data_IF_589711246030
#
_entry.id   IF_589711246030
#
_cell.length_a   1.000
_cell.length_b   1.000
_cell.length_c   1.000
_cell.angle_alpha   90.00
_cell.angle_beta   90.00
_cell.angle_gamma   90.00
#
_symmetry.space_group_name_H-M   'P 1'
#
loop_
_entity.id
_entity.type
_entity.pdbx_description
1 polymer ?
#
# COMPACT_ATOMS: atom_id res chain seq x y z
N UNK A 1 -7.39 19.53 37.53
CA UNK A 1 -7.96 19.13 36.77
C UNK A 1 -8.35 19.14 35.43
N UNK A 2 -7.34 18.88 34.70
CA UNK A 2 -7.26 19.04 32.94
C UNK A 2 -8.63 17.97 32.73
N UNK A 3 -9.24 18.17 32.08
CA UNK A 3 -10.35 16.99 31.97
C UNK A 3 -10.21 16.16 30.91
N UNK A 4 -9.51 15.24 30.88
CA UNK A 4 -9.11 14.04 29.71
C UNK A 4 -9.91 13.59 28.49
N UNK A 5 -10.91 14.51 28.57
CA UNK A 5 -12.19 14.50 27.58
C UNK A 5 -11.33 15.75 26.56
N UNK A 6 -10.52 16.95 26.99
CA UNK A 6 -9.77 18.10 26.06
C UNK A 6 -8.71 17.20 25.18
N UNK A 7 -7.45 16.17 26.10
CA UNK A 7 -6.47 15.76 25.23
C UNK A 7 -7.00 14.69 24.40
N UNK A 8 -8.43 13.73 24.50
CA UNK A 8 -8.73 12.82 23.44
C UNK A 8 -9.26 13.36 21.86
N UNK A 9 -9.93 14.92 22.51
CA UNK A 9 -9.90 15.62 21.33
C UNK A 9 -9.21 16.30 20.24
N UNK A 10 -8.31 17.14 21.27
CA UNK A 10 -7.09 17.21 20.50
C UNK A 10 -6.15 16.07 19.57
N UNK A 11 -6.03 15.26 20.29
CA UNK A 11 -5.37 14.09 19.43
C UNK A 11 -6.05 13.27 18.01
N UNK A 12 -7.65 13.86 18.45
CA UNK A 12 -8.27 13.17 16.86
C UNK A 12 -8.14 14.04 15.83
N UNK A 13 -8.50 15.61 16.55
CA UNK A 13 -8.07 16.29 15.26
C UNK A 13 -6.96 16.62 14.40
N UNK A 14 -5.76 16.01 15.26
CA UNK A 14 -4.31 16.19 14.94
C UNK A 14 -4.32 15.46 13.93
N UNK A 15 -4.59 14.05 14.12
CA UNK A 15 -4.79 12.96 13.32
C UNK A 15 -5.18 12.87 12.01
N UNK A 16 -6.73 13.78 11.83
CA UNK A 16 -7.22 14.12 11.10
C UNK A 16 -7.02 14.79 10.02
N UNK A 17 -6.57 15.72 10.23
CA UNK A 17 -5.50 16.76 9.55
C UNK A 17 -4.55 16.25 9.09
N UNK A 18 -3.65 15.48 9.72
CA UNK A 18 -2.56 14.35 8.83
C UNK A 18 -3.26 13.67 7.92
N UNK A 19 -4.14 12.96 7.79
CA UNK A 19 -4.67 12.11 6.94
C UNK A 19 -5.55 12.67 5.32
N UNK A 20 -6.19 13.61 5.77
CA UNK A 20 -6.80 14.35 4.94
C UNK A 20 -5.27 15.20 3.90
N UNK A 21 -4.37 15.92 4.70
CA UNK A 21 -3.13 16.29 4.22
C UNK A 21 -2.38 15.02 3.15
N UNK A 22 -2.47 14.15 3.86
CA UNK A 22 -1.61 12.77 2.77
C UNK A 22 -2.59 12.08 1.77
N UNK A 23 -3.62 12.40 1.81
CA UNK A 23 -4.77 12.35 0.71
C UNK A 23 -5.01 13.55 -0.45
N UNK A 24 -4.54 14.58 0.05
CA UNK A 24 -4.21 15.74 -0.79
C UNK A 24 -2.80 15.50 -1.47
N UNK A 25 -1.95 15.59 -0.71
CA UNK A 25 -0.68 15.11 -1.80
C UNK A 25 -0.64 13.75 -2.70
N UNK A 26 -1.73 13.16 -2.05
CA UNK A 26 -1.62 11.93 -3.17
C UNK A 26 -2.57 12.14 -4.91
N UNK A 27 -3.15 13.48 -4.59
CA UNK A 27 -4.09 13.66 -5.36
C UNK A 27 -2.72 14.71 -5.95
N UNK A 28 -2.36 15.51 -5.58
CA UNK A 28 -1.12 16.46 -6.48
C UNK A 28 -0.24 15.49 -7.12
N UNK A 29 0.54 14.60 -6.30
CA UNK A 29 1.76 13.52 -6.83
C UNK A 29 0.49 12.97 -8.18
N UNK A 30 -0.41 12.60 -8.17
CA UNK A 30 -1.37 12.35 -9.35
C UNK A 30 -1.52 12.91 -10.18
N UNK A 31 -1.65 14.08 -10.67
CA UNK A 31 -1.49 15.51 -11.15
C UNK A 31 -0.31 15.39 -11.84
N UNK A 32 0.72 15.60 -10.99
CA UNK A 32 2.08 15.64 -11.34
C UNK A 32 2.99 14.83 -12.45
N UNK A 33 2.24 13.16 -12.15
CA UNK A 33 2.29 12.21 -13.00
C UNK A 33 1.43 12.27 -14.35
N UNK A 34 0.28 12.69 -13.90
CA UNK A 34 -0.58 13.13 -15.36
C UNK A 34 -0.14 14.12 -16.17
N UNK A 35 0.88 14.76 -16.00
CA UNK A 35 1.44 15.91 -16.64
C UNK A 35 2.62 15.51 -17.41
N UNK A 36 3.40 14.62 -16.36
CA UNK A 36 4.68 13.99 -17.02
C UNK A 36 4.62 13.15 -18.10
N UNK A 37 2.70 12.64 -17.98
CA UNK A 37 2.49 11.39 -18.91
C UNK A 37 2.01 12.43 -20.46
N UNK A 38 1.13 13.00 -19.66
CA UNK A 38 0.90 14.21 -21.38
C UNK A 38 1.72 14.80 -22.02
N UNK A 39 3.04 14.70 -21.27
CA UNK A 39 4.16 15.59 -21.90
C UNK A 39 5.14 14.28 -22.93
N UNK A 40 5.00 13.19 -22.43
CA UNK A 40 5.81 11.89 -23.15
C UNK A 40 4.78 11.40 -23.78
N UNK A 41 3.81 11.50 -23.92
CA UNK A 41 2.60 10.07 -24.33
C UNK A 41 2.73 9.93 -26.12
N UNK A 42 2.97 9.20 -26.48
CA UNK A 42 2.91 8.58 -27.21
C UNK A 42 1.89 6.83 -28.14
N UNK A 43 1.32 7.34 -29.19
CA UNK A 43 0.63 8.39 -29.63
C UNK A 43 -0.15 9.49 -28.90
N UNK A 44 0.00 10.85 -29.15
CA UNK A 44 -0.86 11.63 -28.35
C UNK A 44 -2.08 11.83 -28.41
N UNK A 45 -2.87 11.92 -27.18
CA UNK A 45 -4.22 11.38 -26.60
C UNK A 45 -4.38 10.46 -26.18
N UNK A 46 -3.36 9.60 -26.48
CA UNK A 46 -3.65 8.25 -25.70
C UNK A 46 -3.42 7.96 -23.83
N UNK A 47 -3.15 8.88 -23.19
CA UNK A 47 -3.11 8.86 -21.68
C UNK A 47 -2.18 7.78 -21.31
N UNK A 48 -0.96 7.96 -22.27
CA UNK A 48 -0.05 6.71 -21.72
C UNK A 48 1.26 6.77 -22.69
N UNK A 49 2.04 6.26 -21.81
CA UNK A 49 3.77 7.17 -22.75
C UNK A 49 3.79 5.81 -23.83
N UNK A 50 2.98 4.90 -24.07
CA UNK A 50 3.14 3.54 -25.01
C UNK A 50 4.11 2.67 -23.98
N UNK A 51 4.71 1.24 -24.94
CA UNK A 51 5.55 0.60 -24.42
C UNK A 51 6.98 1.38 -24.27
N UNK A 52 7.85 1.17 -23.35
CA UNK A 52 9.31 1.96 -22.85
C UNK A 52 9.66 0.85 -23.16
N UNK A 53 10.37 1.47 -24.41
CA UNK A 53 12.05 0.58 -25.46
C UNK A 53 11.63 -0.66 -26.18
N UNK A 54 10.53 -0.91 -26.45
CA UNK A 54 9.91 -1.95 -27.44
C UNK A 54 11.40 -2.45 -28.36
N UNK A 55 12.04 -1.51 -28.46
CA UNK A 55 12.54 -1.98 -29.42
C UNK A 55 13.60 -2.69 -29.37
N UNK A 56 14.43 -2.40 -27.84
CA UNK A 56 15.87 -2.24 -27.35
C UNK A 56 15.66 -3.15 -25.96
N UNK A 57 14.47 -3.36 -25.41
CA UNK A 57 14.38 -3.94 -24.35
C UNK A 57 14.74 -3.43 -22.95
N UNK A 58 15.72 -2.46 -23.36
CA UNK A 58 16.22 -1.76 -22.10
C UNK A 58 15.24 -1.33 -21.09
N UNK A 59 15.76 -1.57 -19.51
CA UNK A 59 15.08 -1.35 -18.81
C UNK A 59 14.12 -2.61 -18.20
N UNK A 60 14.04 -3.25 -19.31
CA UNK A 60 13.40 -4.39 -18.94
C UNK A 60 13.68 -5.83 -17.78
N UNK A 61 13.63 -6.00 -16.74
CA UNK A 61 14.18 -7.00 -16.08
C UNK A 61 13.91 -8.53 -17.16
N UNK A 62 15.23 -8.90 -16.69
CA UNK A 62 15.10 -10.04 -17.73
C UNK A 62 14.30 -11.89 -17.31
N UNK A 63 14.38 -12.20 -18.25
CA UNK A 63 13.38 -13.25 -17.89
C UNK A 63 14.54 -14.85 -16.93
N UNK A 64 13.84 -14.91 -15.93
CA UNK A 64 14.66 -15.95 -14.76
C UNK A 64 14.04 -17.04 -15.72
N UNK A 65 14.94 -18.48 -15.46
CA UNK A 65 14.03 -19.73 -15.49
C UNK A 65 12.81 -19.83 -16.94
N UNK A 66 13.29 -18.86 -17.54
CA UNK A 66 11.86 -18.76 -18.75
C UNK A 66 10.41 -18.53 -18.55
N UNK A 67 10.49 -17.55 -17.04
CA UNK A 67 9.46 -17.29 -16.34
C UNK A 67 9.59 -15.72 -16.61
N UNK A 68 8.66 -15.21 -17.03
CA UNK A 68 8.50 -13.51 -17.44
C UNK A 68 8.56 -12.55 -15.87
N UNK A 69 7.82 -13.38 -14.72
CA UNK A 69 7.78 -12.69 -13.70
C UNK A 69 8.80 -12.77 -12.62
N UNK A 70 9.56 -14.07 -12.79
CA UNK A 70 10.62 -14.47 -12.09
C UNK A 70 11.48 -13.41 -10.96
N UNK A 71 12.04 -12.67 -11.42
CA UNK A 71 12.67 -11.51 -11.19
C UNK A 71 11.98 -10.66 -10.19
N UNK A 72 10.32 -10.09 -10.65
CA UNK A 72 9.70 -9.60 -9.49
C UNK A 72 9.59 -9.81 -8.68
N UNK A 73 9.62 -11.65 -8.46
CA UNK A 73 8.93 -12.24 -7.28
C UNK A 73 10.24 -12.61 -6.62
N UNK A 74 11.43 -12.44 -7.02
CA UNK A 74 12.80 -12.28 -6.13
C UNK A 74 12.88 -11.07 -5.42
N UNK A 75 12.85 -9.98 -5.85
CA UNK A 75 12.94 -8.51 -5.67
C UNK A 75 12.05 -8.61 -4.58
N UNK A 76 10.60 -9.00 -4.39
CA UNK A 76 9.79 -8.79 -3.72
C UNK A 76 9.94 -10.04 -2.32
N UNK A 77 10.61 -10.94 -2.63
CA UNK A 77 10.75 -11.62 -1.68
C UNK A 77 12.07 -11.25 -0.78
N UNK A 78 12.99 -10.53 -1.13
CA UNK A 78 14.37 -9.67 -0.55
C UNK A 78 13.94 -8.78 0.19
N UNK A 79 12.57 -8.09 -0.18
CA UNK A 79 12.55 -6.62 0.41
C UNK A 79 11.41 -7.29 1.76
N UNK A 80 10.93 -7.94 1.51
CA UNK A 80 9.80 -8.41 2.21
C UNK A 80 10.38 -9.41 3.75
N UNK A 81 11.81 -10.04 3.55
CA UNK A 81 12.44 -10.55 3.92
C UNK A 81 13.34 -9.69 4.95
N UNK A 82 13.94 -8.96 4.15
CA UNK A 82 14.54 -7.27 4.75
C UNK A 82 13.81 -6.75 5.12
N UNK A 83 12.34 -6.62 5.16
CA UNK A 83 11.89 -5.50 6.13
C UNK A 83 11.44 -6.30 7.38
N UNK A 84 11.44 -7.58 7.35
CA UNK A 84 10.92 -8.73 8.28
C UNK A 84 12.42 -8.28 9.23
N UNK A 85 13.91 -8.66 8.84
CA UNK A 85 14.83 -8.68 10.07
C UNK A 85 14.99 -6.85 10.39
N UNK A 86 14.56 -5.86 9.65
CA UNK A 86 14.84 -4.81 9.88
C UNK A 86 13.86 -4.56 10.72
N UNK A 87 12.54 -4.91 10.92
CA UNK A 87 11.96 -4.36 11.88
C UNK A 87 11.78 -5.31 13.52
N UNK A 88 12.57 -6.48 13.39
CA UNK A 88 12.06 -7.09 14.01
C UNK A 88 13.54 -7.30 15.05
N UNK A 89 14.97 -6.97 14.23
CA UNK A 89 16.25 -7.08 15.03
C UNK A 89 16.78 -6.12 14.81
N UNK A 90 16.57 -4.65 14.38
CA UNK A 90 16.88 -3.32 14.01
C UNK A 90 16.84 -2.91 15.25
N UNK A 91 17.47 -1.86 15.92
CA UNK A 91 17.65 -0.75 16.86
C UNK A 91 16.46 -0.30 16.46
N UNK A 92 16.60 0.21 15.27
CA UNK A 92 15.61 0.75 14.70
C UNK A 92 14.37 0.77 14.23
N UNK A 93 14.07 -0.39 14.27
CA UNK A 93 12.48 -1.35 13.96
C UNK A 93 12.19 -1.05 15.48
N UNK A 94 13.03 -1.43 16.67
CA UNK A 94 12.55 -1.10 18.31
C UNK A 94 12.24 0.47 18.20
N UNK A 95 12.73 1.22 18.16
CA UNK A 95 12.23 3.13 18.01
C UNK A 95 10.90 2.66 17.22
N UNK A 96 10.74 2.44 15.99
CA UNK A 96 9.42 2.62 15.56
C UNK A 96 8.13 1.54 16.25
N UNK A 97 8.60 0.99 16.61
CA UNK A 97 7.50 0.36 17.65
C UNK A 97 7.11 1.15 18.81
N UNK A 98 7.94 1.25 19.56
CA UNK A 98 7.83 2.24 20.61
C UNK A 98 7.40 3.66 20.30
N UNK A 99 7.73 4.00 19.59
CA UNK A 99 7.25 5.76 18.64
C UNK A 99 5.69 5.37 18.67
N UNK A 100 5.47 4.43 17.49
CA UNK A 100 4.02 3.84 17.38
C UNK A 100 2.99 3.73 18.35
N UNK A 101 3.82 3.14 19.60
CA UNK A 101 2.80 2.71 20.67
C UNK A 101 2.48 4.37 21.46
N UNK A 102 3.42 4.60 21.85
CA UNK A 102 3.38 5.77 22.64
C UNK A 102 4.50 7.44 22.71
N UNK A 103 4.24 8.37 21.65
CA UNK A 103 5.14 9.71 21.41
C UNK A 103 5.88 10.18 22.86
N UNK A 104 4.95 10.19 24.20
CA UNK A 104 5.46 10.38 25.07
C UNK A 104 6.18 9.21 25.86
N UNK A 105 6.29 7.77 25.57
CA UNK A 105 7.08 6.92 26.29
C UNK A 105 8.50 6.81 25.55
N UNK A 106 8.33 7.33 24.13
CA UNK A 106 9.54 7.24 23.47
C UNK A 106 10.06 8.26 23.91
N UNK A 107 9.84 9.80 24.11
CA UNK A 107 10.18 10.55 25.00
C UNK A 107 11.00 10.38 25.73
N UNK A 108 10.82 10.00 26.80
CA UNK A 108 11.16 9.37 28.38
C UNK A 108 11.93 8.69 27.72
N UNK A 109 12.32 7.58 27.08
CA UNK A 109 13.14 6.82 27.20
C UNK A 109 14.52 7.53 26.00
N UNK A 110 14.22 9.10 25.66
CA UNK A 110 15.19 9.23 25.17
C UNK A 110 15.58 9.31 23.35
N UNK A 111 14.17 8.51 23.00
CA UNK A 111 14.20 8.51 21.49
C UNK A 111 13.98 9.76 20.84
N UNK A 112 14.54 10.18 19.99
CA UNK A 112 13.71 11.29 19.05
C UNK A 112 13.10 11.29 18.22
N UNK A 113 12.19 11.16 18.08
CA UNK A 113 10.81 11.13 18.03
C UNK A 113 10.39 11.68 16.66
N UNK A 114 11.02 12.74 15.95
CA UNK A 114 11.32 13.40 14.82
C UNK A 114 12.10 12.79 13.78
N UNK A 115 12.99 12.42 14.23
CA UNK A 115 14.06 11.81 13.43
C UNK A 115 13.83 10.50 13.19
N UNK A 116 12.81 9.76 14.12
CA UNK A 116 12.60 8.37 13.69
C UNK A 116 11.48 8.38 12.46
N UNK A 117 10.67 8.76 12.80
CA UNK A 117 9.28 9.57 12.18
C UNK A 117 9.89 10.04 10.23
N UNK A 118 10.59 10.79 10.59
CA UNK A 118 10.99 11.18 8.91
C UNK A 118 12.29 10.08 8.05
N UNK A 119 12.97 9.10 9.00
CA UNK A 119 13.21 8.19 8.78
C UNK A 119 12.46 7.08 8.05
N UNK A 120 11.49 6.59 8.98
CA UNK A 120 10.79 5.86 8.33
C UNK A 120 9.97 5.95 7.31
N UNK A 121 9.42 7.42 7.44
CA UNK A 121 8.70 7.85 5.92
C UNK A 121 9.83 7.96 4.66
N UNK A 122 10.73 8.52 4.86
CA UNK A 122 11.93 8.22 3.36
C UNK A 122 12.01 6.60 3.49
N UNK A 123 12.07 5.87 4.07
CA UNK A 123 12.36 4.03 3.79
C UNK A 123 10.91 3.99 3.40
N UNK A 124 9.56 4.37 3.30
CA UNK A 124 8.33 3.80 3.60
C UNK A 124 8.55 4.51 1.79
N UNK A 125 9.13 5.53 1.53
CA UNK A 125 9.09 6.44 0.06
C UNK A 125 9.75 5.08 -0.93
N UNK A 126 10.86 4.72 -0.49
CA UNK A 126 11.75 4.55 -1.16
C UNK A 126 11.43 3.03 -1.50
N UNK A 127 10.43 1.91 -0.49
CA UNK A 127 9.99 1.20 -1.13
C UNK A 127 8.88 1.16 -1.96
N UNK A 128 7.87 2.26 -1.89
CA UNK A 128 7.15 2.71 -2.65
C UNK A 128 8.03 2.66 -4.27
N UNK A 129 9.21 3.29 -4.07
CA UNK A 129 9.90 3.61 -5.67
C UNK A 129 10.06 2.63 -6.54
N UNK A 130 11.01 1.37 -5.61
CA UNK A 130 10.94 0.43 -5.64
C UNK A 130 10.05 -0.67 -6.19
N UNK A 131 8.59 -0.37 -5.40
CA UNK A 131 7.23 -1.45 -6.37
C UNK A 131 6.95 -0.73 -7.50
N UNK A 132 7.38 0.65 -7.34
CA UNK A 132 6.60 1.11 -8.95
C UNK A 132 7.52 0.67 -9.97
N UNK A 133 9.06 0.65 -9.78
CA UNK A 133 9.75 0.37 -10.68
C UNK A 133 9.90 -1.13 -11.27
N UNK A 134 9.89 -1.97 -9.88
CA UNK A 134 8.90 -3.38 -10.24
C UNK A 134 7.72 -3.41 -10.97
N UNK A 135 6.53 -2.61 -10.72
CA UNK A 135 5.37 -3.06 -11.49
C UNK A 135 5.30 -2.14 -13.55
N UNK A 136 5.95 -1.25 -13.40
CA UNK A 136 6.56 -0.96 -14.21
C UNK A 136 7.56 -1.67 -15.66
N UNK A 137 8.80 -2.08 -14.85
CA UNK A 137 10.04 -2.74 -15.67
C UNK A 137 9.59 -4.13 -15.75
N UNK A 138 8.46 -4.56 -14.50
CA UNK A 138 8.66 -6.36 -14.76
C UNK A 138 7.33 -6.94 -15.23
N UNK A 139 5.62 -5.54 -15.39
CA UNK A 139 4.89 -5.68 -15.86
C UNK A 139 4.27 -5.56 -16.59
N UNK A 140 4.08 -4.20 -16.70
CA UNK A 140 3.00 -3.20 -17.05
C UNK A 140 3.88 -2.77 -18.59
N UNK A 141 5.47 -2.50 -18.51
CA UNK A 141 6.26 -1.89 -19.47
C UNK A 141 5.86 -0.30 -19.75
N UNK A 142 5.04 0.12 -19.32
CA UNK A 142 3.92 1.26 -19.66
C UNK A 142 3.45 1.93 -18.34
N UNK A 143 3.33 2.87 -18.45
CA UNK A 143 3.03 4.48 -17.40
C UNK A 143 1.50 5.23 -17.83
N UNK A 144 0.87 4.78 -17.28
CA UNK A 144 -0.60 5.46 -17.40
C UNK A 144 -1.24 6.37 -15.78
N UNK A 145 -1.89 6.75 -16.12
CA UNK A 145 -2.77 7.62 -14.81
C UNK A 145 -2.94 6.56 -13.89
N UNK A 146 -3.72 5.30 -14.74
CA UNK A 146 -4.01 4.16 -13.30
C UNK A 146 -3.36 3.02 -13.51
N UNK A 147 -1.59 3.16 -13.98
CA UNK A 147 -0.51 1.92 -13.06
C UNK A 147 -0.84 1.89 -11.21
N UNK A 148 -1.27 3.06 -10.92
CA UNK A 148 -1.26 2.99 -9.57
C UNK A 148 -2.68 2.33 -8.88
N UNK A 149 -3.70 1.91 -9.73
CA UNK A 149 -5.03 1.62 -9.50
C UNK A 149 -5.76 1.07 -8.37
N UNK A 150 -5.59 2.35 -7.19
CA UNK A 150 -6.18 2.33 -6.19
C UNK A 150 -4.94 1.33 -4.92
N UNK A 151 -4.30 1.05 -5.48
CA UNK A 151 -3.30 -0.46 -4.86
C UNK A 151 -2.82 0.39 -3.44
N UNK A 152 -2.68 1.31 -3.15
CA UNK A 152 -2.85 1.77 -1.53
C UNK A 152 -3.65 1.47 -0.93
N UNK A 153 -4.89 1.85 -1.33
CA UNK A 153 -5.69 1.98 -0.27
C UNK A 153 -6.07 0.02 0.50
N UNK A 154 -5.80 -1.13 -0.98
CA UNK A 154 -6.09 -1.51 -0.44
C UNK A 154 -4.59 -2.60 0.04
N UNK A 155 -3.65 -2.07 0.19
CA UNK A 155 -2.43 -2.28 0.89
C UNK A 155 -2.99 -1.90 2.31
N UNK A 156 -3.58 -0.94 2.48
CA UNK A 156 -3.81 -0.24 3.96
C UNK A 156 -4.81 -1.55 4.60
N UNK A 157 -6.00 -1.81 3.87
CA UNK A 157 -6.60 -3.24 4.83
C UNK A 157 -5.96 -4.02 4.57
N UNK A 158 -5.09 -4.67 3.66
CA UNK A 158 -4.13 -5.81 4.14
C UNK A 158 -3.08 -5.59 5.16
N UNK A 159 -2.75 -4.65 5.82
CA UNK A 159 -1.93 -4.21 6.96
C UNK A 159 -2.64 -4.28 8.31
N UNK A 160 -4.04 -3.58 7.87
CA UNK A 160 -4.78 -3.95 9.24
C UNK A 160 -5.60 -5.23 9.39
N UNK A 161 -5.61 -6.00 8.20
CA UNK A 161 -6.25 -7.37 8.28
C UNK A 161 -5.07 -8.47 8.78
N UNK A 162 -3.80 -8.28 8.83
CA UNK A 162 -2.46 -8.60 9.02
C UNK A 162 -1.84 -8.45 10.46
N UNK A 163 -2.71 -7.37 11.47
CA UNK A 163 -2.24 -7.07 12.15
C UNK A 163 -0.42 -6.47 12.43
N UNK A 164 -0.28 -5.92 11.25
CA UNK A 164 0.76 -5.53 11.20
C UNK A 164 2.30 -6.78 11.04
N UNK A 165 1.91 -7.89 11.00
CA UNK A 165 2.53 -9.04 10.93
C UNK A 165 3.09 -9.59 9.59
N UNK A 166 4.31 -9.33 9.04
CA UNK A 166 4.96 -9.49 7.63
C UNK A 166 4.94 -10.54 7.34
N UNK A 167 4.57 -11.72 7.57
CA UNK A 167 4.06 -13.28 7.36
C UNK A 167 2.44 -13.14 6.58
N UNK A 168 1.76 -12.62 7.57
CA UNK A 168 0.70 -12.83 7.54
C UNK A 168 -0.08 -11.76 6.42
N UNK A 169 0.44 -10.68 6.26
CA UNK A 169 0.98 -9.79 5.72
C UNK A 169 0.83 -10.10 3.65
N UNK A 170 1.61 -10.84 3.35
CA UNK A 170 2.11 -11.61 2.07
C UNK A 170 1.02 -12.50 1.69
N UNK A 171 0.63 -13.90 3.23
CA UNK A 171 -0.67 -14.59 3.00
C UNK A 171 -1.60 -13.57 2.60
N UNK A 172 -2.02 -12.65 3.24
CA UNK A 172 -3.22 -11.86 3.06
C UNK A 172 -3.43 -11.02 1.67
N UNK A 173 -2.45 -10.84 1.34
CA UNK A 173 -1.79 -10.25 -0.06
C UNK A 173 -2.30 -11.24 -0.93
N UNK A 174 -2.11 -12.18 -1.25
CA UNK A 174 -1.93 -13.21 -2.27
C UNK A 174 -3.27 -13.90 -2.28
N UNK A 175 -4.10 -13.34 -0.98
CA UNK A 175 -5.34 -13.94 -0.99
C UNK A 175 -6.58 -12.99 -1.62
N UNK A 176 -6.30 -11.64 -1.60
CA UNK A 176 -7.12 -10.63 -1.79
C UNK A 176 -6.32 -10.27 -3.58
N UNK A 177 -5.13 -10.36 -4.13
CA UNK A 177 -4.84 -10.42 -5.42
C UNK A 177 -5.88 -11.75 -6.31
N UNK A 178 -5.62 -13.18 -5.65
CA UNK A 178 -6.36 -13.99 -6.04
C UNK A 178 -7.79 -13.98 -6.42
N UNK A 179 -8.50 -13.65 -5.28
CA UNK A 179 -9.87 -12.88 -5.58
C UNK A 179 -9.80 -12.03 -6.37
N UNK A 180 -9.12 -11.01 -6.75
CA UNK A 180 -9.04 -9.65 -7.98
C UNK A 180 -8.86 -10.61 -9.15
N UNK A 181 -8.50 -11.37 -9.24
CA UNK A 181 -7.95 -11.94 -10.60
C UNK A 181 -8.97 -12.90 -10.94
N UNK A 182 -9.59 -13.85 -9.99
CA UNK A 182 -11.23 -14.33 -10.27
C UNK A 182 -11.86 -13.50 -10.23
N UNK A 183 -12.85 -12.37 -10.13
CA UNK A 183 -13.46 -11.40 -10.13
C UNK A 183 -13.61 -11.13 -11.52
N UNK A 184 -12.09 -10.81 -11.80
CA UNK A 184 -11.61 -10.12 -13.30
C UNK A 184 -11.94 -11.02 -14.58
N UNK A 185 -11.63 -12.74 -13.65
CA UNK A 185 -12.14 -13.45 -14.79
C UNK A 185 -13.26 -13.86 -15.14
N UNK A 186 -14.06 -13.62 -14.23
CA UNK A 186 -15.98 -14.04 -14.01
C UNK A 186 -16.28 -12.66 -15.00
N UNK A 187 -16.13 -12.05 -14.74
CA UNK A 187 -16.31 -10.20 -15.69
C UNK A 187 -16.51 -10.34 -17.07
N UNK A 188 -15.10 -11.23 -17.73
CA UNK A 188 -14.38 -11.40 -18.95
C UNK A 188 -15.50 -12.43 -19.42
N UNK A 189 -15.84 -13.59 -18.67
CA UNK A 189 -16.52 -14.93 -19.08
C UNK A 189 -17.80 -14.78 -18.94
N UNK A 190 -18.31 -13.85 -18.65
CA UNK A 190 -20.12 -13.08 -18.73
C UNK A 190 -20.07 -11.96 -19.52
N UNK A 191 -18.92 -11.41 -19.86
CA UNK A 191 -19.27 -9.83 -20.66
C UNK A 191 -19.48 -8.91 -19.62
N UNK A 192 -19.02 -9.19 -18.28
CA UNK A 192 -19.43 -7.77 -17.82
C UNK A 192 -18.52 -6.77 -17.91
N UNK A 193 -18.85 -5.73 -17.47
CA UNK A 193 -17.44 -4.35 -17.64
C UNK A 193 -16.49 -4.84 -16.29
N UNK A 194 -15.13 -4.09 -16.85
CA UNK A 194 -14.13 -4.17 -16.00
C UNK A 194 -14.84 -3.86 -14.45
N UNK A 195 -15.87 -2.30 -14.62
CA UNK A 195 -16.07 -2.33 -13.16
C UNK A 195 -17.06 -2.96 -12.26
N UNK A 196 -17.29 -4.50 -12.99
CA UNK A 196 -18.47 -5.38 -12.25
C UNK A 196 -17.17 -5.85 -11.33
N UNK A 197 -16.26 -6.13 -11.38
CA UNK A 197 -14.76 -6.86 -11.52
C UNK A 197 -14.86 -5.97 -9.55
N UNK A 198 -14.49 -4.91 -10.15
CA UNK A 198 -14.17 -3.61 -9.04
C UNK A 198 -15.32 -3.65 -7.59
N UNK A 199 -16.47 -4.10 -7.98
CA UNK A 199 -17.94 -3.73 -7.47
C UNK A 199 -17.83 -5.27 -6.61
N UNK A 200 -17.73 -6.15 -7.25
CA UNK A 200 -17.39 -7.68 -6.27
C UNK A 200 -16.38 -7.22 -5.27
N UNK A 201 -15.11 -7.44 -5.77
CA UNK A 201 -14.53 -6.96 -4.86
C UNK A 201 -14.18 -6.33 -3.48
N UNK A 202 -15.26 -4.92 -3.80
CA UNK A 202 -15.47 -3.70 -2.87
C UNK A 202 -16.14 -4.70 -1.45
N UNK A 203 -17.36 -5.19 -2.09
CA UNK A 203 -18.40 -6.33 -0.87
C UNK A 203 -17.52 -7.28 -0.34
N UNK A 204 -16.68 -7.93 -1.01
CA UNK A 204 -15.55 -9.25 -0.24
C UNK A 204 -14.99 -8.50 0.46
N UNK A 205 -14.27 -7.46 0.37
CA UNK A 205 -13.28 -6.77 1.22
C UNK A 205 -14.44 -6.02 2.12
N UNK A 206 -15.38 -5.61 1.96
CA UNK A 206 -16.18 -5.00 3.65
C UNK A 206 -16.62 -6.58 4.08
N UNK A 207 -17.10 -7.13 3.65
CA UNK A 207 -17.47 -8.30 4.55
C UNK A 207 -16.05 -9.23 5.35
N UNK A 208 -14.74 -8.92 4.63
CA UNK A 208 -13.73 -9.56 5.44
C UNK A 208 -13.56 -8.00 6.72
N UNK A 209 -13.31 -7.30 6.30
CA UNK A 209 -13.83 -6.14 7.25
C UNK A 209 -14.53 -6.20 8.52
N UNK A 210 -15.67 -6.49 7.89
CA UNK A 210 -16.69 -6.55 8.99
C UNK A 210 -16.24 -8.14 9.91
N UNK A 211 -16.22 -9.14 9.07
CA UNK A 211 -15.89 -10.51 10.08
C UNK A 211 -14.80 -10.21 11.25
N UNK A 212 -13.63 -9.55 10.50
CA UNK A 212 -12.85 -9.45 11.45
C UNK A 212 -13.26 -8.22 12.88
N UNK A 213 -14.10 -7.34 12.34
CA UNK A 213 -14.70 -6.58 13.89
C UNK A 213 -15.19 -7.78 14.61
N UNK A 214 -15.84 -8.87 14.16
CA UNK A 214 -16.90 -9.04 14.80
C UNK A 214 -15.91 -10.60 15.88
N UNK A 215 -15.00 -10.69 15.00
CA UNK A 215 -14.06 -11.59 15.61
C UNK A 215 -12.84 -10.82 17.06
N UNK A 216 -12.88 -9.67 16.63
CA UNK A 216 -11.92 -9.43 17.70
C UNK A 216 -12.77 -8.27 18.93
N UNK A 217 -13.90 -8.07 18.72
CA UNK A 217 -15.28 -6.92 19.43
C UNK A 217 -16.32 -8.28 19.76
N UNK A 218 -16.23 -8.65 21.05
CA UNK A 218 -17.55 -8.95 21.19
C UNK A 218 -18.52 -7.81 21.63
N UNK A 219 -19.70 -7.44 20.97
CA UNK A 219 -20.52 -7.05 20.72
C UNK A 219 -21.51 -7.14 22.64
N UNK A 220 -21.42 -6.87 23.60
CA UNK A 220 -21.96 -6.93 25.03
C UNK A 220 -23.26 -5.98 25.15
N UNK A 221 -24.71 -6.69 25.18
CA UNK A 221 -25.96 -6.14 25.08
C UNK A 221 -26.14 -5.13 26.47
N UNK A 222 -25.81 -3.80 26.97
CA UNK A 222 -25.77 -2.98 27.76
C UNK A 222 -27.16 -3.33 28.16
N UNK A 223 -27.36 -4.09 29.05
CA UNK A 223 -28.46 -4.67 30.26
C UNK A 223 -28.65 -3.01 31.08
N UNK A 224 -30.26 -2.54 30.47
CA UNK A 224 -30.79 -1.44 31.10
C UNK A 224 -31.19 -1.65 32.24
#
# INVERSE_FOLDING_TARGET
EIPLRLVGSEMCIRDRNETLFTLMLNYVAMQVVTYCIVFWENPKGSNTVGIINQATKGGWLPELFGQKYGWNVVIVLILTVGMFIYLKYCKQGYEIAVVGESENTARYAGIQVKKVIIRTMAISGAICGIAGFVIVSGASHTISTATAGGRGFTAIIVAWLSKFNTFIMVAVSFGIVFMNQGAVQIATQYGLNENASNVLLGIILFFLIGAEFFINYRVKRAKK
#
